data_IF_037547098296
#
_entry.id   IF_037547098296
#
_cell.length_a   1.000
_cell.length_b   1.000
_cell.length_c   1.000
_cell.angle_alpha   90.00
_cell.angle_beta   90.00
_cell.angle_gamma   90.00
#
_symmetry.space_group_name_H-M   'P 1'
#
loop_
_entity.id
_entity.type
_entity.pdbx_description
1 polymer ?
#
# COMPACT_ATOMS: atom_id res chain seq x y z
N UNK A 1 20.03 -15.20 1.61
CA UNK A 1 18.61 -15.42 2.29
C UNK A 1 17.55 -14.44 1.76
N UNK A 2 16.05 -15.34 1.94
CA UNK A 2 15.12 -14.52 1.10
C UNK A 2 15.02 -13.49 1.74
N UNK A 3 14.12 -12.67 0.62
CA UNK A 3 13.95 -11.27 0.71
C UNK A 3 12.04 -11.12 0.02
N UNK A 4 11.72 -10.79 1.59
CA UNK A 4 10.51 -10.28 0.73
C UNK A 4 9.76 -8.75 1.10
N UNK A 5 9.31 -8.49 0.34
CA UNK A 5 8.61 -6.83 -0.23
C UNK A 5 6.99 -6.92 -0.25
N UNK A 6 7.16 -5.74 0.56
CA UNK A 6 5.26 -5.84 0.77
C UNK A 6 5.04 -4.17 -0.04
N UNK A 7 4.05 -4.37 -0.69
CA UNK A 7 3.45 -3.24 -1.19
C UNK A 7 2.19 -3.32 -0.63
N UNK A 8 2.03 -1.67 -0.03
CA UNK A 8 0.93 -1.35 0.58
C UNK A 8 0.41 0.16 0.27
N UNK A 9 -0.59 0.73 0.44
CA UNK A 9 -1.14 2.00 0.34
C UNK A 9 -2.29 2.55 1.08
N UNK A 10 -2.93 3.57 1.50
CA UNK A 10 -3.62 3.95 2.16
C UNK A 10 -5.24 3.83 1.89
N UNK A 11 -5.40 2.34 2.05
CA UNK A 11 -6.34 1.82 2.38
C UNK A 11 -6.75 0.85 3.58
N UNK A 12 -8.35 0.53 3.35
CA UNK A 12 -8.79 -0.15 4.40
C UNK A 12 -8.13 -1.75 4.23
N UNK A 13 -7.67 -2.12 3.40
CA UNK A 13 -7.01 -3.80 3.07
C UNK A 13 -5.62 -3.96 3.29
N UNK A 14 -5.06 -2.59 3.76
CA UNK A 14 -3.14 -2.02 3.85
C UNK A 14 -2.99 -3.39 5.21
N UNK A 15 -3.53 -3.20 6.19
CA UNK A 15 -3.44 -4.05 7.42
C UNK A 15 -3.39 -5.28 6.97
N UNK A 16 -4.50 -5.91 6.45
CA UNK A 16 -4.20 -7.27 5.87
C UNK A 16 -3.09 -7.85 5.20
N UNK A 17 -2.87 -7.16 3.84
CA UNK A 17 -1.60 -7.19 3.08
C UNK A 17 -0.38 -7.29 4.46
N UNK A 18 -0.43 -6.03 5.11
CA UNK A 18 1.22 -5.90 5.91
C UNK A 18 1.18 -7.07 6.80
N UNK A 19 0.15 -7.60 7.06
CA UNK A 19 0.08 -8.88 8.61
C UNK A 19 0.47 -10.08 7.79
N UNK A 20 -0.28 -10.21 6.69
CA UNK A 20 -0.10 -11.81 5.81
C UNK A 20 1.18 -11.56 5.16
N UNK A 21 1.64 -10.66 4.74
CA UNK A 21 3.36 -10.60 4.39
C UNK A 21 4.12 -10.87 5.55
N UNK A 22 4.16 -10.14 5.90
CA UNK A 22 4.68 -10.35 7.34
C UNK A 22 4.95 -11.70 7.95
N UNK A 23 3.86 -12.29 8.13
CA UNK A 23 3.47 -13.72 8.38
C UNK A 23 4.31 -14.56 7.26
N UNK A 24 4.06 -14.30 6.48
CA UNK A 24 4.84 -15.45 4.85
C UNK A 24 6.35 -15.20 5.32
N UNK A 25 7.09 -13.79 5.28
CA UNK A 25 8.51 -13.78 5.12
C UNK A 25 8.91 -13.95 6.70
N UNK A 26 8.00 -14.06 7.99
CA UNK A 26 8.77 -14.63 9.09
C UNK A 26 9.00 -16.40 8.92
N UNK A 27 7.97 -16.93 8.13
CA UNK A 27 7.89 -18.42 8.18
C UNK A 27 8.74 -18.90 7.22
N UNK A 28 9.63 -17.97 6.29
CA UNK A 28 10.67 -18.16 5.13
C UNK A 28 11.97 -18.00 5.66
N UNK A 29 11.96 -17.02 7.11
CA UNK A 29 13.14 -16.00 7.59
C UNK A 29 13.71 -15.40 6.90
N UNK A 30 12.87 -14.38 6.36
CA UNK A 30 13.35 -13.61 5.60
C UNK A 30 13.35 -11.99 5.89
N UNK A 31 14.10 -11.31 5.23
CA UNK A 31 14.38 -9.90 5.23
C UNK A 31 13.16 -9.54 4.55
N UNK A 32 12.63 -7.96 5.46
CA UNK A 32 11.11 -7.17 5.29
C UNK A 32 11.53 -5.71 4.45
N UNK A 33 11.02 -5.53 3.59
CA UNK A 33 11.12 -4.37 2.91
C UNK A 33 9.48 -4.20 2.98
N UNK A 34 8.86 -2.93 3.67
CA UNK A 34 7.60 -2.65 2.98
C UNK A 34 7.78 -1.02 2.41
N UNK A 35 7.04 -1.12 1.49
CA UNK A 35 6.99 0.21 0.51
C UNK A 35 5.35 0.24 0.34
N UNK A 36 5.31 2.02 0.07
CA UNK A 36 4.63 2.73 -0.44
C UNK A 36 5.10 3.60 -1.62
N UNK A 37 4.48 3.20 -2.55
CA UNK A 37 4.03 4.32 -4.14
C UNK A 37 3.48 6.09 -4.19
N UNK A 38 4.30 6.41 -3.94
CA UNK A 38 3.28 8.08 -4.36
C UNK A 38 3.10 8.11 -5.88
N UNK A 39 1.66 7.68 -5.70
CA UNK A 39 0.73 8.02 -6.92
C UNK A 39 0.42 9.41 -7.21
N UNK A 40 -0.32 9.75 -8.36
CA UNK A 40 -0.93 11.63 -8.38
C UNK A 40 -1.54 11.60 -7.07
N UNK A 41 -1.54 12.65 -6.73
CA UNK A 41 -2.65 13.43 -5.35
C UNK A 41 -4.07 13.19 -5.53
N UNK A 42 -4.45 13.09 -6.78
CA UNK A 42 -6.17 13.33 -7.37
C UNK A 42 -6.48 11.78 -6.55
N UNK A 43 -5.47 10.57 -6.11
CA UNK A 43 -6.18 9.66 -4.98
C UNK A 43 -6.24 9.90 -3.60
N UNK A 44 -5.66 10.83 -3.33
CA UNK A 44 -5.85 11.31 -1.66
C UNK A 44 -6.56 11.88 -1.28
N UNK A 45 -7.55 12.46 -2.10
CA UNK A 45 -8.74 13.49 -1.97
C UNK A 45 -9.77 12.95 -0.73
N UNK A 46 -9.54 11.67 -0.10
CA UNK A 46 -10.24 11.03 0.40
C UNK A 46 -10.02 10.96 1.59
N UNK A 47 -10.44 11.01 3.25
CA UNK A 47 -10.77 10.58 4.51
C UNK A 47 -10.50 9.86 4.28
N UNK A 48 -9.42 8.91 4.84
CA UNK A 48 -9.17 7.45 4.95
C UNK A 48 -9.52 7.12 6.54
N UNK A 49 -10.11 5.82 6.73
CA UNK A 49 -10.11 5.41 7.88
C UNK A 49 -9.05 5.08 8.38
N UNK A 50 -8.74 5.54 9.95
CA UNK A 50 -7.38 5.29 10.68
C UNK A 50 -7.05 3.34 10.36
N UNK A 51 -5.78 3.27 10.39
CA UNK A 51 -5.58 2.08 10.18
C UNK A 51 -4.60 1.69 10.41
N UNK A 52 -4.15 0.63 11.54
CA UNK A 52 -2.76 0.92 12.46
C UNK A 52 -2.20 1.81 13.05
N UNK A 53 -3.12 2.56 13.51
CA UNK A 53 -2.27 3.80 14.09
C UNK A 53 -2.37 4.63 13.42
N UNK A 54 -2.03 5.11 12.00
CA UNK A 54 -2.13 5.76 11.52
C UNK A 54 -3.58 6.78 11.39
N UNK A 55 -3.52 8.14 11.27
CA UNK A 55 -5.24 8.93 11.47
C UNK A 55 -5.09 9.10 10.31
N UNK A 56 -4.43 9.40 9.10
CA UNK A 56 -4.87 9.64 7.67
C UNK A 56 -3.88 11.34 7.53
N UNK A 57 -4.31 11.58 6.86
CA UNK A 57 -4.25 13.21 6.26
C UNK A 57 -5.50 14.12 6.38
N UNK A 58 -5.20 15.12 7.24
CA UNK A 58 -6.08 16.59 6.72
C UNK A 58 -5.82 17.37 6.04
N UNK A 59 -6.70 17.07 5.19
CA UNK A 59 -6.88 17.37 3.45
C UNK A 59 -7.47 19.48 3.75
N UNK A 60 -6.78 19.96 4.94
CA UNK A 60 -7.35 21.13 4.95
C UNK A 60 -6.42 22.26 4.26
N UNK A 61 -5.68 21.81 3.18
CA UNK A 61 -4.57 23.04 2.42
C UNK A 61 -4.03 22.28 0.96
N UNK A 62 -3.32 23.22 0.06
CA UNK A 62 -2.78 22.96 -0.70
C UNK A 62 -1.94 22.11 -0.82
N UNK A 63 -1.69 20.93 -1.28
CA UNK A 63 -1.35 19.59 -1.54
C UNK A 63 -0.72 19.42 -2.06
N UNK A 64 0.24 20.46 -2.72
CA UNK A 64 1.18 20.84 -4.22
C UNK A 64 2.93 20.36 -3.64
N UNK A 65 2.66 20.10 -2.14
CA UNK A 65 4.01 20.12 -2.02
C UNK A 65 4.82 18.57 -2.01
N UNK A 66 4.84 17.69 -2.85
CA UNK A 66 6.01 16.53 -2.85
C UNK A 66 6.61 15.82 -1.71
N UNK A 67 7.00 16.93 -0.99
CA UNK A 67 7.61 16.46 0.45
C UNK A 67 7.42 16.22 1.73
N UNK A 68 6.05 16.62 1.39
CA UNK A 68 4.97 16.29 2.88
C UNK A 68 3.80 15.39 2.82
N UNK A 69 3.92 14.74 0.92
CA UNK A 69 2.99 13.58 0.77
C UNK A 69 4.20 12.84 1.09
N UNK A 70 5.58 12.43 0.87
CA UNK A 70 6.93 11.51 1.27
C UNK A 70 6.81 11.56 2.86
N UNK A 71 6.54 12.90 3.87
CA UNK A 71 6.26 12.62 5.06
C UNK A 71 5.51 12.17 5.78
N UNK A 72 4.11 12.49 5.57
CA UNK A 72 3.13 11.37 5.50
C UNK A 72 3.14 9.78 5.27
N UNK A 73 3.38 9.49 3.88
CA UNK A 73 3.75 8.15 3.57
C UNK A 73 4.70 7.18 4.80
N UNK A 74 6.02 8.07 4.81
CA UNK A 74 6.99 7.39 5.99
C UNK A 74 5.84 7.58 7.62
N UNK A 75 5.20 8.55 8.09
CA UNK A 75 4.73 8.27 8.94
C UNK A 75 3.67 6.85 9.27
N UNK A 76 3.05 6.56 8.12
CA UNK A 76 2.18 5.84 8.09
C UNK A 76 2.91 4.55 7.72
N UNK A 77 3.85 4.55 6.88
CA UNK A 77 5.04 3.38 7.00
C UNK A 77 5.83 2.91 8.69
N UNK A 78 6.23 3.82 9.13
CA UNK A 78 5.96 3.90 10.32
C UNK A 78 5.14 3.37 11.55
N UNK A 79 3.59 3.86 11.27
CA UNK A 79 3.01 3.21 11.84
C UNK A 79 2.82 1.67 11.74
N UNK A 80 2.85 1.14 10.84
CA UNK A 80 2.77 0.04 9.88
C UNK A 80 3.59 -1.11 10.99
N UNK A 81 5.38 -0.49 10.43
CA UNK A 81 6.11 -1.24 11.01
C UNK A 81 5.88 -1.60 12.79
N UNK A 82 5.33 -0.47 13.34
CA UNK A 82 5.31 -0.52 15.17
C UNK A 82 4.09 -1.40 15.02
N UNK A 83 3.35 -1.57 14.58
CA UNK A 83 1.98 -2.53 14.26
C UNK A 83 1.96 -3.99 14.11
N UNK A 84 3.54 -4.36 13.11
CA UNK A 84 3.95 -5.73 13.35
C UNK A 84 4.96 -5.60 14.16
N UNK A 85 5.63 -4.59 14.99
CA UNK A 85 6.41 -5.09 16.34
C UNK A 85 8.28 -5.95 15.93
N UNK A 86 8.24 -5.22 14.53
CA UNK A 86 9.84 -5.56 14.23
C UNK A 86 10.23 -4.89 13.50
N UNK A 87 11.76 -3.66 14.44
CA UNK A 87 12.27 -2.89 13.99
C UNK A 87 13.35 -2.98 12.84
N UNK A 88 13.67 -4.49 12.38
CA UNK A 88 14.30 -4.84 11.31
C UNK A 88 13.63 -4.34 10.38
N UNK A 89 12.48 -4.61 9.91
CA UNK A 89 11.92 -3.89 8.85
C UNK A 89 11.96 -2.25 8.06
N UNK A 90 12.51 -2.80 7.01
CA UNK A 90 13.08 -1.39 6.01
C UNK A 90 11.56 -1.29 5.42
N UNK A 91 11.65 0.19 5.33
CA UNK A 91 10.91 0.73 4.99
C UNK A 91 11.34 1.64 3.82
N UNK A 92 10.31 1.87 2.47
CA UNK A 92 10.84 2.57 1.21
C UNK A 92 9.45 3.24 0.68
N UNK A 93 9.93 4.62 0.57
CA UNK A 93 8.26 5.09 -0.37
C UNK A 93 9.37 5.32 -1.61
N UNK A 94 7.93 5.27 -2.54
CA UNK A 94 8.48 4.80 -4.15
C UNK A 94 7.17 6.13 -4.91
N UNK A 95 8.96 6.65 -5.87
CA UNK A 95 7.73 7.84 -6.64
C UNK A 95 8.04 7.11 -8.17
N UNK A 96 6.80 7.63 -8.67
CA UNK A 96 6.65 7.28 -10.01
C UNK A 96 4.99 6.41 -10.30
N UNK A 97 4.79 6.11 -11.27
CA UNK A 97 3.94 4.78 -11.85
C UNK A 97 4.16 3.77 -10.51
N UNK A 98 3.00 3.71 -10.01
CA UNK A 98 2.86 2.51 -8.99
C UNK A 98 3.23 1.28 -9.03
N UNK A 99 2.73 0.49 -10.32
CA UNK A 99 3.59 -1.02 -10.96
C UNK A 99 4.82 -0.32 -11.08
N UNK A 100 5.39 0.46 -11.81
CA UNK A 100 6.78 0.48 -12.42
C UNK A 100 7.38 0.57 -11.15
N UNK A 101 7.28 1.62 -10.36
CA UNK A 101 8.41 1.51 -9.28
C UNK A 101 8.73 0.93 -8.23
N UNK A 102 7.49 -0.42 -7.94
CA UNK A 102 7.43 -1.27 -7.45
C UNK A 102 8.43 -2.56 -8.01
N UNK A 103 8.12 -2.58 -9.10
CA UNK A 103 8.88 -3.57 -9.69
C UNK A 103 10.20 -3.01 -10.37
N UNK A 104 10.64 -1.64 -10.38
CA UNK A 104 11.49 -1.47 -9.68
C UNK A 104 12.87 -1.66 -8.80
N UNK A 105 12.06 -1.54 -8.22
CA UNK A 105 12.66 -1.55 -6.36
C UNK A 105 12.48 -2.56 -6.29
N UNK A 106 12.05 -3.93 -6.47
CA UNK A 106 12.36 -5.26 -6.43
C UNK A 106 13.24 -5.63 -7.14
N UNK A 107 13.51 -5.22 -8.01
CA UNK A 107 14.59 -5.94 -8.98
C UNK A 107 15.91 -5.30 -8.33
N UNK A 108 15.73 -3.91 -7.86
CA UNK A 108 17.39 -2.96 -7.40
C UNK A 108 17.42 -3.86 -5.96
N UNK A 109 16.28 -4.49 -5.04
CA UNK A 109 16.39 -4.73 -3.63
C UNK A 109 17.17 -5.99 -3.80
N UNK A 110 16.39 -7.12 -5.15
CA UNK A 110 16.68 -7.73 -5.22
C UNK A 110 15.91 -9.26 -4.29
N UNK A 111 13.80 -8.58 -4.41
CA UNK A 111 12.78 -9.24 -3.77
C UNK A 111 13.26 -10.49 -4.34
N UNK A 112 12.17 -11.69 -3.67
CA UNK A 112 12.03 -13.11 -3.90
C UNK A 112 11.06 -13.09 -3.87
N UNK A 113 9.98 -12.54 -3.23
CA UNK A 113 8.53 -12.44 -3.39
C UNK A 113 8.25 -11.06 -3.04
N UNK A 114 7.12 -10.44 -3.80
CA UNK A 114 6.20 -9.79 -3.74
C UNK A 114 4.91 -9.86 -3.38
N UNK A 115 4.69 -9.10 -2.24
CA UNK A 115 3.33 -9.46 -1.66
C UNK A 115 2.25 -7.74 -1.62
N UNK A 116 1.12 -8.15 -2.30
CA UNK A 116 0.53 -6.62 -3.05
C UNK A 116 -0.67 -7.29 -2.58
N UNK A 117 -2.04 -6.74 -2.57
CA UNK A 117 -3.25 -6.50 -2.24
C UNK A 117 -4.06 -6.83 -3.79
N UNK A 118 -5.20 -6.85 -3.62
CA UNK A 118 -6.22 -7.38 -5.13
C UNK A 118 -6.50 -5.40 -5.31
N UNK A 119 -6.52 -4.97 -4.54
CA UNK A 119 -6.91 -3.41 -4.43
C UNK A 119 -5.82 -2.37 -3.81
N UNK A 120 -5.19 -1.76 -4.99
CA UNK A 120 -4.00 -0.56 -4.83
C UNK A 120 -4.91 0.33 -4.41
N UNK A 121 -6.21 0.66 -5.32
CA UNK A 121 -6.47 2.26 -5.17
C UNK A 121 -8.14 1.57 -4.18
N UNK A 122 -9.09 2.34 -3.52
CA UNK A 122 -9.74 2.94 -2.93
C UNK A 122 -11.36 3.26 -4.10
N UNK A 123 -10.96 3.58 -4.99
CA UNK A 123 -12.03 4.20 -6.06
C UNK A 123 -10.72 3.93 -7.85
N UNK A 124 -11.71 3.72 -8.27
CA UNK A 124 -13.15 3.83 -9.14
C UNK A 124 -12.35 3.38 -9.69
N UNK A 125 -13.61 2.73 -10.25
CA UNK A 125 -14.21 2.86 -11.64
C UNK A 125 -12.65 2.77 -12.94
N UNK A 126 -12.20 0.83 -12.38
CA UNK A 126 -13.25 0.58 -13.91
C UNK A 126 -12.74 1.12 -15.58
N UNK A 127 -12.45 2.51 -15.45
CA UNK A 127 -12.99 3.21 -16.51
C UNK A 127 -11.48 3.43 -17.17
N UNK A 128 -10.14 3.53 -16.50
CA UNK A 128 -9.07 3.54 -16.66
C UNK A 128 -7.87 2.97 -16.21
N UNK A 129 -7.77 2.04 -15.89
CA UNK A 129 -7.31 1.22 -14.92
C UNK A 129 -6.35 -0.33 -15.65
N UNK A 130 -5.28 0.43 -15.52
CA UNK A 130 -4.06 -0.42 -15.64
C UNK A 130 -3.99 -0.91 -14.15
N UNK A 131 -4.70 -1.97 -13.01
CA UNK A 131 -4.88 -1.75 -11.99
C UNK A 131 -3.29 -2.47 -11.72
N UNK A 132 -2.53 -1.81 -10.66
CA UNK A 132 -1.20 -1.60 -10.45
C UNK A 132 -1.20 -3.66 -10.17
N UNK A 133 -1.96 -4.12 -9.30
CA UNK A 133 -1.53 -5.58 -9.84
C UNK A 133 -1.85 -6.20 -10.35
N UNK A 134 -2.64 -5.85 -11.63
CA UNK A 134 -2.35 -7.01 -12.58
C UNK A 134 -1.42 -6.76 -13.64
N UNK A 135 -0.72 -5.11 -13.71
CA UNK A 135 0.31 -4.78 -14.46
C UNK A 135 1.45 -5.55 -13.54
N UNK A 136 1.76 -5.07 -12.24
CA UNK A 136 2.51 -6.42 -11.54
C UNK A 136 2.69 -7.80 -11.94
N UNK A 137 1.90 -8.46 -11.80
CA UNK A 137 1.26 -9.81 -11.95
C UNK A 137 1.86 -10.19 -13.83
N UNK A 138 1.29 -9.23 -14.61
CA UNK A 138 2.01 -9.54 -15.70
C UNK A 138 3.18 -9.18 -16.52
N UNK A 139 3.76 -8.26 -15.36
CA UNK A 139 5.63 -8.30 -16.13
C UNK A 139 6.58 -8.28 -15.04
N UNK A 140 6.12 -9.09 -13.77
CA UNK A 140 7.31 -9.23 -12.40
C UNK A 140 7.95 -10.93 -13.10
N UNK A 141 9.09 -10.89 -12.83
CA UNK A 141 10.06 -12.01 -13.09
C UNK A 141 10.01 -12.32 -11.42
N UNK A 142 9.77 -11.36 -10.37
CA UNK A 142 9.68 -12.06 -9.18
C UNK A 142 8.28 -12.78 -8.65
N UNK A 143 8.30 -13.86 -8.26
CA UNK A 143 7.15 -14.23 -7.23
C UNK A 143 6.27 -13.35 -6.96
N UNK A 144 4.69 -13.35 -7.15
CA UNK A 144 3.92 -12.68 -6.54
C UNK A 144 3.01 -13.61 -5.67
N UNK A 145 2.47 -12.58 -4.19
CA UNK A 145 1.44 -13.01 -3.36
C UNK A 145 0.22 -11.87 -3.73
N UNK A 146 -0.76 -12.50 -3.84
CA UNK A 146 -2.15 -11.36 -3.79
C UNK A 146 -2.76 -11.81 -2.72
N UNK A 147 -2.82 -10.52 -1.71
CA UNK A 147 -3.96 -10.93 -0.68
C UNK A 147 -5.03 -10.31 -1.04
N UNK A 148 -6.30 -10.88 -1.10
CA UNK A 148 -7.62 -10.64 -1.55
C UNK A 148 -7.89 -9.64 0.23
N UNK A 149 -8.68 -8.94 -0.95
CA UNK A 149 -9.92 -7.94 0.07
C UNK A 149 -10.42 -8.34 0.98
N UNK A 150 -10.94 -7.34 2.07
CA UNK A 150 -11.70 -8.20 2.64
C UNK A 150 -12.83 -7.74 2.50
N UNK A 151 -14.17 -8.38 1.81
CA UNK A 151 -15.45 -8.29 1.75
C UNK A 151 -15.96 -6.88 3.01
N UNK A 152 -16.04 -7.54 4.24
CA UNK A 152 -16.30 -6.42 5.34
C UNK A 152 -16.04 -5.27 5.08
N UNK A 153 -14.70 -4.81 4.78
CA UNK A 153 -13.92 -3.77 4.74
C UNK A 153 -14.67 -2.62 3.87
N UNK A 154 -14.64 -3.83 2.28
CA UNK A 154 -15.11 -2.94 1.20
C UNK A 154 -16.88 -2.47 1.23
N UNK A 155 -17.64 -2.92 1.87
CA UNK A 155 -18.82 -2.65 2.30
C UNK A 155 -18.89 -1.25 3.27
N UNK A 156 -18.19 -1.43 4.38
CA UNK A 156 -18.13 -0.61 5.24
C UNK A 156 -17.69 0.88 4.15
N UNK A 157 -16.70 0.70 4.14
CA UNK A 157 -16.37 1.66 3.24
C UNK A 157 -16.87 2.71 2.12
N UNK A 158 -17.77 1.79 1.55
CA UNK A 158 -18.53 1.86 0.53
C UNK A 158 -19.88 2.76 0.91
N UNK A 159 -20.58 1.97 2.45
CA UNK A 159 -21.70 2.60 2.96
C UNK A 159 -21.35 4.00 3.62
N UNK A 160 -19.96 4.06 3.89
CA UNK A 160 -19.40 5.85 4.67
C UNK A 160 -19.33 6.67 3.59
N UNK A 161 -19.01 5.95 2.10
CA UNK A 161 -18.84 7.19 1.02
C UNK A 161 -20.58 7.26 0.54
N UNK A 162 -20.78 6.69 0.34
CA UNK A 162 -22.45 6.89 0.01
C UNK A 162 -22.87 7.89 0.57
N UNK A 163 -22.76 7.79 2.34
CA UNK A 163 -23.36 8.59 3.31
C UNK A 163 -23.01 9.84 3.36
N UNK A 164 -21.69 10.25 2.87
CA UNK A 164 -20.97 10.90 2.60
C UNK A 164 -21.70 12.10 1.60
N UNK A 165 -21.81 11.24 0.44
CA UNK A 165 -22.57 12.36 -0.83
C UNK A 165 -24.14 12.65 -0.63
N UNK A 166 -24.50 11.61 0.53
CA UNK A 166 -26.22 12.51 0.22
C UNK A 166 -26.35 13.82 1.13
N UNK A 167 -24.79 14.64 1.75
CA UNK A 167 -24.91 15.75 2.61
C UNK A 167 -24.32 16.73 1.73
#
# INVERSE_FOLDING_TARGET
MKKVMIAIDYNPCAQKVAETGYAYAKALNAEVSIVQALSDISYYSIEYLPVMGFKGFSLDGPYSDIDEQRKEAYNFLSCVVRHLGDKKIRTKVLNGRMADSILEYADEWQADLIVIGTQSHRNYEELYSHDATSTILRQSNIAVLVVPADKKQLKLSKEKEYAFLQF
#
